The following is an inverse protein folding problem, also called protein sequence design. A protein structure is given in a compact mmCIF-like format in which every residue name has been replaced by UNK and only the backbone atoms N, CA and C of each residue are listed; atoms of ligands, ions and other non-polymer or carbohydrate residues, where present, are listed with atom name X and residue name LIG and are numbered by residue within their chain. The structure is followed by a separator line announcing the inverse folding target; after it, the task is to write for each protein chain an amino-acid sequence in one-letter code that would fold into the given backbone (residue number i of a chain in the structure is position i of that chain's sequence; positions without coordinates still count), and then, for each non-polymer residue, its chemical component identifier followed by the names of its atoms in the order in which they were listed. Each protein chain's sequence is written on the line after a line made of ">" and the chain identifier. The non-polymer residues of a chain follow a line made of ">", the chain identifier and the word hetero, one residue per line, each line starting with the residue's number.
data_IF_831238201217
#
_entry.id   IF_831238201217
#
_cell.length_a   1.000
_cell.length_b   1.000
_cell.length_c   1.000
_cell.angle_alpha   90.00
_cell.angle_beta   90.00
_cell.angle_gamma   90.00
#
_symmetry.space_group_name_H-M   'P 1'
#
loop_
_entity.id
_entity.type
_entity.pdbx_description
1 polymer ?
#
# COMPACT_ATOMS: atom_id res chain seq x y z
N UNK A 1 7.95 -15.68 -39.06
CA UNK A 1 6.86 -14.64 -38.99
C UNK A 1 7.57 -13.69 -38.14
N UNK A 2 7.97 -12.59 -38.77
CA UNK A 2 8.74 -11.80 -37.91
C UNK A 2 8.15 -10.75 -36.94
N UNK A 3 8.41 -10.29 -35.48
CA UNK A 3 7.71 -9.72 -34.52
C UNK A 3 6.68 -8.67 -35.14
N UNK A 4 7.83 -7.81 -36.00
CA UNK A 4 7.74 -6.58 -36.59
C UNK A 4 6.29 -6.49 -37.70
N UNK A 5 6.06 -7.70 -38.67
CA UNK A 5 5.23 -7.81 -39.39
C UNK A 5 3.79 -8.29 -38.79
N UNK A 6 3.70 -9.23 -37.39
CA UNK A 6 2.41 -9.33 -36.39
C UNK A 6 2.12 -8.06 -36.39
N UNK A 7 3.17 -6.99 -35.63
CA UNK A 7 2.65 -5.70 -34.89
C UNK A 7 2.30 -4.73 -36.07
N UNK A 8 2.58 -5.02 -37.34
CA UNK A 8 1.70 -4.06 -38.23
C UNK A 8 0.57 -4.08 -38.88
N UNK A 9 0.15 -5.45 -39.16
CA UNK A 9 -1.15 -6.35 -39.18
C UNK A 9 -1.97 -6.24 -37.93
N UNK A 10 -1.43 -6.18 -36.65
CA UNK A 10 -2.12 -6.14 -35.87
C UNK A 10 -2.86 -4.41 -35.71
N UNK A 11 -1.80 -3.80 -35.65
CA UNK A 11 -2.35 -1.94 -36.20
C UNK A 11 -3.09 -2.33 -36.98
N UNK A 12 -2.85 -2.50 -38.07
CA UNK A 12 -4.05 -2.33 -39.17
C UNK A 12 -5.56 -2.84 -39.01
N UNK A 13 -5.45 -4.19 -38.40
CA UNK A 13 -6.50 -5.01 -37.79
C UNK A 13 -7.23 -3.61 -36.97
N UNK A 14 -6.85 -3.56 -35.90
CA UNK A 14 -7.40 -2.13 -34.84
C UNK A 14 -7.71 -0.97 -35.70
N UNK A 15 -7.03 -0.55 -36.55
CA UNK A 15 -6.79 0.73 -37.55
C UNK A 15 -8.44 0.52 -38.22
N UNK A 16 -8.56 -0.34 -39.15
CA UNK A 16 -9.93 -0.89 -39.73
C UNK A 16 -11.05 -1.23 -39.14
N UNK A 17 -11.22 -1.76 -37.64
CA UNK A 17 -12.11 -1.99 -36.89
C UNK A 17 -12.84 -0.86 -35.76
N UNK A 18 -12.12 0.10 -35.70
CA UNK A 18 -12.16 1.19 -34.65
C UNK A 18 -12.29 2.84 -35.33
N UNK A 19 -12.98 2.79 -36.39
CA UNK A 19 -13.49 4.11 -37.42
C UNK A 19 -12.60 5.12 -36.62
N UNK A 20 -11.22 4.87 -36.69
CA UNK A 20 -10.26 6.36 -35.65
C UNK A 20 -9.97 6.94 -36.32
N UNK A 21 -10.20 8.62 -36.01
CA UNK A 21 -10.06 10.09 -36.79
C UNK A 21 -8.30 9.72 -36.85
N UNK A 22 -8.28 10.52 -38.05
CA UNK A 22 -6.24 10.55 -38.76
C UNK A 22 -5.33 10.97 -37.83
N UNK A 23 -6.04 11.90 -36.65
CA UNK A 23 -4.94 12.90 -35.93
C UNK A 23 -4.84 11.18 -34.89
N UNK A 24 -5.33 10.75 -34.17
CA UNK A 24 -5.12 9.92 -33.32
C UNK A 24 -4.00 8.43 -33.91
N UNK A 25 -4.59 8.20 -35.17
CA UNK A 25 -3.64 7.35 -35.93
C UNK A 25 -2.12 7.54 -36.04
N UNK A 26 -1.61 8.90 -36.17
CA UNK A 26 -0.29 9.58 -36.19
C UNK A 26 -0.08 9.44 -35.05
N UNK A 27 -0.26 9.45 -33.86
CA UNK A 27 -0.19 9.30 -32.03
C UNK A 27 0.07 8.03 -32.08
N UNK A 28 -0.88 6.98 -32.67
CA UNK A 28 -0.68 5.76 -32.39
C UNK A 28 0.90 5.00 -33.00
N UNK A 29 0.81 5.10 -34.10
CA UNK A 29 2.25 4.64 -34.92
C UNK A 29 3.39 5.51 -34.16
N UNK A 30 3.46 6.92 -34.25
CA UNK A 30 4.30 7.20 -33.50
C UNK A 30 4.85 6.60 -32.73
N UNK A 31 3.75 6.18 -31.67
CA UNK A 31 4.14 5.81 -29.81
C UNK A 31 4.59 4.09 -30.46
N UNK A 32 4.32 3.36 -31.30
CA UNK A 32 4.60 1.86 -31.57
C UNK A 32 5.94 1.77 -32.39
N UNK A 33 6.24 2.67 -32.77
CA UNK A 33 7.77 2.69 -33.71
C UNK A 33 8.69 3.11 -32.72
N UNK A 34 8.59 3.99 -31.42
CA UNK A 34 9.16 3.79 -30.74
C UNK A 34 9.60 2.98 -29.82
N UNK A 35 9.01 1.56 -29.86
CA UNK A 35 9.22 0.24 -28.87
C UNK A 35 10.66 -0.22 -29.10
N UNK A 36 11.44 0.35 -28.02
CA UNK A 36 12.46 -0.68 -27.65
C UNK A 36 12.40 -1.92 -28.01
N UNK A 37 12.79 -2.61 -28.53
CA UNK A 37 12.70 -4.53 -27.83
C UNK A 37 13.16 -4.30 -26.90
N UNK A 38 12.02 -5.07 -26.37
CA UNK A 38 12.52 -6.24 -24.65
C UNK A 38 13.99 -6.45 -24.71
N UNK A 39 14.92 -5.61 -24.38
CA UNK A 39 16.38 -6.38 -24.15
C UNK A 39 16.38 -7.61 -23.26
N UNK A 40 15.97 -8.57 -23.77
CA UNK A 40 16.50 -9.73 -22.57
C UNK A 40 17.41 -10.02 -21.95
N UNK A 41 16.72 -9.47 -20.83
CA UNK A 41 17.82 -9.39 -19.46
C UNK A 41 18.33 -10.63 -19.57
N UNK A 42 19.47 -10.66 -20.41
CA UNK A 42 20.63 -11.90 -19.57
C UNK A 42 19.97 -12.91 -18.74
N UNK A 43 19.39 -13.88 -18.51
CA UNK A 43 19.22 -14.73 -16.92
C UNK A 43 20.42 -14.49 -16.11
N UNK A 44 20.41 -13.34 -15.02
CA UNK A 44 21.20 -13.55 -14.27
C UNK A 44 20.97 -15.50 -14.27
N UNK A 45 22.40 -15.83 -13.81
CA UNK A 45 22.26 -17.16 -13.41
C UNK A 45 21.30 -17.28 -12.38
N UNK A 46 20.44 -18.42 -12.48
CA UNK A 46 19.74 -18.61 -11.41
C UNK A 46 20.65 -18.85 -10.25
N UNK A 47 20.35 -18.20 -9.03
CA UNK A 47 21.65 -18.06 -7.74
C UNK A 47 20.72 -18.95 -6.93
N UNK A 48 21.26 -20.15 -6.33
CA UNK A 48 21.02 -21.03 -5.82
C UNK A 48 20.20 -21.03 -5.46
N UNK A 49 18.83 -21.73 -5.06
CA UNK A 49 17.77 -21.49 -4.54
C UNK A 49 17.81 -20.83 -2.80
N UNK A 50 17.94 -19.67 -2.77
CA UNK A 50 18.81 -19.06 -1.33
C UNK A 50 17.63 -19.76 -0.29
N UNK A 51 18.18 -20.73 0.68
CA UNK A 51 17.52 -21.43 1.78
C UNK A 51 16.57 -20.29 2.18
N UNK A 52 15.46 -19.91 2.19
CA UNK A 52 14.30 -19.00 2.55
C UNK A 52 15.15 -19.62 4.39
N UNK A 53 15.53 -18.01 4.73
CA UNK A 53 15.93 -18.65 6.52
C UNK A 53 14.62 -18.63 6.98
N UNK A 54 14.04 -19.86 8.12
CA UNK A 54 12.98 -19.93 8.65
C UNK A 54 12.95 -18.43 9.05
N UNK A 55 11.40 -17.69 8.67
CA UNK A 55 10.71 -16.72 8.67
C UNK A 55 10.83 -16.28 10.47
N UNK A 56 11.43 -15.50 10.83
CA UNK A 56 11.30 -14.80 12.13
C UNK A 56 9.52 -14.82 12.47
N UNK A 57 9.16 -15.60 13.26
CA UNK A 57 8.24 -15.57 14.23
C UNK A 57 7.75 -14.19 14.29
N UNK A 58 6.23 -13.98 13.79
CA UNK A 58 5.60 -13.03 13.50
C UNK A 58 5.55 -11.99 15.11
N UNK A 59 6.35 -11.30 15.93
CA UNK A 59 5.81 -11.13 17.11
C UNK A 59 4.59 -9.84 17.12
N UNK A 60 3.79 -10.25 18.24
CA UNK A 60 2.61 -9.71 18.73
C UNK A 60 3.04 -8.09 19.41
N UNK A 61 2.09 -7.51 19.07
CA UNK A 61 1.94 -6.28 20.30
C UNK A 61 1.36 -6.42 21.22
N UNK A 62 2.18 -6.01 22.16
CA UNK A 62 1.88 -6.07 23.91
C UNK A 62 1.36 -4.97 23.94
N UNK A 63 0.02 -5.41 24.06
CA UNK A 63 -1.37 -4.01 24.46
C UNK A 63 -0.93 -3.49 25.90
N UNK A 64 -0.90 -4.19 26.76
CA UNK A 64 -1.05 -3.55 28.06
C UNK A 64 0.46 -2.91 28.45
N UNK A 65 1.50 -2.78 27.50
CA UNK A 65 2.81 -2.52 27.54
C UNK A 65 3.04 -1.36 26.72
N UNK A 66 1.74 -0.76 26.00
CA UNK A 66 1.68 0.56 25.57
C UNK A 66 1.08 1.75 26.28
N UNK A 67 1.78 2.75 25.79
CA UNK A 67 1.08 4.16 26.57
C UNK A 67 -0.66 4.45 26.31
N UNK A 68 -1.08 4.78 27.80
CA UNK A 68 -2.84 4.75 27.80
C UNK A 68 -3.05 5.34 26.93
N UNK A 69 -2.55 6.62 26.18
CA UNK A 69 -3.23 6.91 24.96
C UNK A 69 -3.00 6.37 23.80
N UNK A 70 -1.93 5.23 23.71
CA UNK A 70 -1.95 4.35 22.60
C UNK A 70 -2.78 3.17 22.84
N UNK A 71 -3.31 2.95 23.82
CA UNK A 71 -4.36 2.04 23.99
C UNK A 71 -5.61 2.46 23.65
N UNK A 72 -5.93 3.59 24.16
CA UNK A 72 -7.19 4.54 23.63
C UNK A 72 -7.38 4.49 22.20
N UNK A 73 -6.58 4.78 21.43
CA UNK A 73 -6.54 4.63 20.15
C UNK A 73 -6.74 3.97 19.28
N UNK A 74 -6.05 2.65 19.87
CA UNK A 74 -6.10 1.22 19.10
C UNK A 74 -7.27 1.00 19.39
N UNK A 75 -8.08 1.32 20.55
CA UNK A 75 -9.35 0.48 20.94
C UNK A 75 -10.61 1.10 19.83
N UNK A 76 -10.33 2.76 19.96
CA UNK A 76 -11.27 3.21 18.94
C UNK A 76 -11.21 3.09 17.44
N UNK A 77 -9.58 2.63 16.99
CA UNK A 77 -9.16 1.98 15.36
C UNK A 77 -10.26 0.74 15.71
N UNK A 78 -9.88 -0.01 16.83
CA UNK A 78 -10.52 -1.68 16.16
C UNK A 78 -12.34 -1.14 16.05
N UNK A 79 -12.67 -0.74 17.23
CA UNK A 79 -14.43 -0.14 17.18
C UNK A 79 -14.62 0.56 15.73
N UNK A 80 -13.61 1.49 15.06
CA UNK A 80 -14.34 1.69 13.69
C UNK A 80 -14.44 0.88 12.54
N UNK A 81 -12.97 -0.11 12.69
CA UNK A 81 -12.93 -1.17 11.52
C UNK A 81 -13.67 -2.53 11.79
N UNK A 82 -14.29 -2.73 12.79
CA UNK A 82 -15.02 -3.70 13.34
C UNK A 82 -14.31 -5.27 13.44
N UNK A 83 -12.83 -4.77 14.01
CA UNK A 83 -11.98 -5.69 14.19
C UNK A 83 -11.78 -6.05 15.26
N UNK A 84 -11.43 -7.21 16.33
CA UNK A 84 -11.18 -7.43 17.81
C UNK A 84 -9.58 -6.91 18.19
N UNK A 85 -9.74 -5.92 19.41
CA UNK A 85 -8.21 -5.89 19.48
C UNK A 85 -7.17 -6.98 19.76
N UNK A 86 -7.74 -7.97 20.09
CA UNK A 86 -6.69 -9.49 19.99
C UNK A 86 -6.62 -9.72 18.35
N UNK A 87 -7.07 -9.87 17.93
CA UNK A 87 -6.49 -9.68 16.63
C UNK A 87 -5.91 -8.52 15.70
N UNK A 88 -5.96 -7.43 16.32
CA UNK A 88 -5.10 -5.81 15.81
C UNK A 88 -3.61 -6.75 16.33
N UNK A 89 -3.82 -6.98 17.23
CA UNK A 89 -2.68 -7.62 18.24
C UNK A 89 -1.84 -8.45 17.58
N UNK A 90 -2.62 -9.64 16.73
CA UNK A 90 -1.85 -10.62 16.69
C UNK A 90 -0.79 -10.42 15.68
N UNK A 91 -1.32 -8.85 15.05
CA UNK A 91 -0.29 -8.51 13.79
C UNK A 91 0.06 -9.64 12.88
N UNK A 92 -1.38 -10.13 12.47
CA UNK A 92 -1.34 -11.27 10.65
C UNK A 92 -1.69 -10.08 9.69
N UNK A 93 -1.40 -11.11 8.92
CA UNK A 93 -1.30 -10.06 7.63
C UNK A 93 -2.88 -10.30 6.87
N UNK A 94 -4.20 -10.01 7.56
CA UNK A 94 -5.42 -9.89 7.00
C UNK A 94 -5.51 -8.22 6.64
N UNK A 95 -6.39 -8.55 5.53
CA UNK A 95 -6.22 -6.92 4.68
C UNK A 95 -6.65 -6.10 5.99
N UNK A 96 -7.67 -6.18 6.35
CA UNK A 96 -8.16 -5.78 7.19
C UNK A 96 -7.79 -5.28 8.40
N UNK A 97 -6.81 -6.10 9.27
CA UNK A 97 -6.07 -5.71 10.26
C UNK A 97 -4.87 -4.50 9.52
N UNK A 98 -4.30 -5.00 8.46
CA UNK A 98 -2.84 -4.32 8.12
C UNK A 98 -3.73 -2.59 7.82
N UNK A 99 -4.95 -2.61 6.84
CA UNK A 99 -5.68 -1.50 6.61
C UNK A 99 -5.75 -0.63 8.05
N UNK A 100 -6.60 -1.29 9.17
CA UNK A 100 -6.46 -0.13 10.41
C UNK A 100 -5.26 -0.09 11.16
N UNK A 101 -4.26 -0.73 11.36
CA UNK A 101 -2.91 -0.75 11.63
C UNK A 101 -2.30 0.59 10.86
N UNK A 102 -1.99 0.57 9.45
CA UNK A 102 -1.70 1.92 8.38
C UNK A 102 -2.80 3.49 8.86
N UNK A 103 -3.71 3.01 9.11
CA UNK A 103 -4.49 4.58 9.51
C UNK A 103 -3.95 4.89 10.91
N UNK A 104 -3.52 4.27 11.93
CA UNK A 104 -3.21 4.01 13.16
C UNK A 104 -2.06 4.68 12.92
N UNK A 105 -0.94 4.08 12.49
CA UNK A 105 0.04 4.32 12.40
C UNK A 105 0.62 6.02 11.65
N UNK A 106 -0.18 6.02 10.62
CA UNK A 106 -0.22 7.45 9.74
C UNK A 106 -0.40 8.37 10.68
N UNK A 107 -2.12 8.32 11.62
CA UNK A 107 -2.15 9.14 12.56
C UNK A 107 -1.22 9.32 13.67
N UNK A 108 -0.70 8.58 13.87
CA UNK A 108 0.55 8.29 15.41
C UNK A 108 1.61 9.64 14.53
N UNK A 109 1.85 9.40 13.28
CA UNK A 109 3.15 10.04 12.66
C UNK A 109 3.02 11.50 12.29
N UNK A 110 1.60 11.61 11.59
CA UNK A 110 1.08 12.72 10.84
C UNK A 110 1.04 13.55 11.67
N UNK A 111 -0.54 13.11 12.88
CA UNK A 111 -0.93 14.20 13.90
C UNK A 111 -0.11 14.72 15.29
N UNK A 112 0.05 13.03 15.61
CA UNK A 112 0.88 13.33 17.02
C UNK A 112 2.57 13.29 16.76
N UNK A 113 3.04 13.56 15.18
CA UNK A 113 4.15 13.71 15.30
C UNK A 113 5.55 12.93 15.99
N UNK A 114 4.77 11.58 16.51
CA UNK A 114 5.91 10.49 16.38
C UNK A 114 7.12 10.09 15.85
N UNK A 115 8.13 9.62 15.95
CA UNK A 115 8.73 9.07 15.19
C UNK A 115 8.33 8.00 14.49
N UNK A 116 8.69 7.89 13.18
CA UNK A 116 8.69 5.74 12.74
C UNK A 116 9.62 5.04 13.10
N UNK A 117 10.94 5.31 14.33
CA UNK A 117 11.44 4.53 14.87
C UNK A 117 10.72 3.94 16.51
N UNK A 118 10.20 4.81 17.02
CA UNK A 118 9.27 5.45 18.50
C UNK A 118 7.89 4.42 18.09
N UNK A 119 7.34 4.60 16.54
CA UNK A 119 5.82 3.56 16.53
C UNK A 119 6.42 2.35 16.04
N UNK A 120 7.49 2.18 15.13
CA UNK A 120 8.03 1.00 14.88
C UNK A 120 8.37 -0.45 16.34
N UNK A 121 8.35 0.58 17.44
CA UNK A 121 8.79 -0.27 18.33
C UNK A 121 7.78 -0.53 19.20
N UNK A 122 6.75 0.07 18.91
CA UNK A 122 5.13 -0.16 19.45
C UNK A 122 4.84 -1.30 18.56
N UNK A 123 4.10 -1.24 17.25
CA UNK A 123 4.08 -1.97 16.64
C UNK A 123 4.65 -3.59 15.79
N UNK A 124 6.08 -3.26 16.77
CA UNK A 124 7.04 -4.52 16.00
C UNK A 124 7.20 -4.46 14.72
N UNK A 125 7.24 -3.25 14.05
CA UNK A 125 7.69 -2.94 12.67
C UNK A 125 8.99 -2.25 12.52
N UNK A 126 9.90 -3.08 11.55
CA UNK A 126 11.11 -1.41 10.81
C UNK A 126 10.51 -0.38 10.80
N UNK A 127 11.27 0.53 11.15
CA UNK A 127 10.85 2.33 10.45
C UNK A 127 10.63 2.56 9.09
N UNK A 128 11.16 1.20 8.30
CA UNK A 128 10.76 1.35 6.73
C UNK A 128 9.63 0.92 6.71
N UNK A 129 8.85 0.01 6.93
CA UNK A 129 7.57 -0.55 7.39
C UNK A 129 6.95 0.83 7.39
N UNK A 130 7.32 1.59 8.93
CA UNK A 130 6.16 2.61 9.08
C UNK A 130 6.07 3.96 8.17
N UNK A 131 7.10 3.71 7.13
CA UNK A 131 7.26 4.68 6.16
C UNK A 131 6.30 4.80 4.88
N UNK A 132 6.59 3.45 4.88
CA UNK A 132 6.09 2.83 4.23
C UNK A 132 4.58 2.62 3.99
N UNK A 133 4.06 2.30 5.08
CA UNK A 133 2.71 1.89 5.69
C UNK A 133 2.07 3.86 5.59
N UNK A 134 2.80 5.16 5.83
CA UNK A 134 2.28 5.84 5.54
C UNK A 134 1.92 6.58 4.06
N UNK A 135 3.12 6.42 3.36
CA UNK A 135 3.18 6.60 1.69
C UNK A 135 1.93 6.03 1.27
N UNK A 136 1.45 4.54 1.12
CA UNK A 136 0.77 4.01 1.14
C UNK A 136 -0.64 4.40 1.68
N UNK A 137 -0.88 4.49 2.81
CA UNK A 137 -1.98 6.01 3.12
C UNK A 137 -2.42 6.79 2.62
N UNK A 138 -1.54 7.30 2.18
CA UNK A 138 -1.77 8.70 1.23
C UNK A 138 -2.28 8.51 -0.12
N UNK A 139 -1.52 7.49 -1.00
CA UNK A 139 -1.70 7.06 -2.14
C UNK A 139 -3.33 6.53 -2.05
N UNK A 140 -3.64 5.85 -1.22
CA UNK A 140 -5.14 5.28 -0.94
C UNK A 140 -5.93 6.82 -0.52
N UNK A 141 -5.87 7.28 0.40
CA UNK A 141 -5.96 8.94 0.65
C UNK A 141 -6.77 9.29 -0.38
N UNK A 142 -5.53 9.67 -0.99
CA UNK A 142 -5.89 10.52 -2.68
C UNK A 142 -6.89 10.05 -3.88
N UNK A 143 -6.67 8.35 -3.67
CA UNK A 143 -7.39 7.77 -4.88
C UNK A 143 -8.81 6.97 -4.93
N UNK A 144 -9.11 6.64 -3.14
CA UNK A 144 -10.30 5.79 -2.75
C UNK A 144 -11.22 6.76 -1.76
N UNK A 145 -12.33 7.20 -2.52
CA UNK A 145 -13.30 8.09 -1.42
C UNK A 145 -14.07 7.32 -0.58
N UNK A 146 -14.07 6.20 -0.63
CA UNK A 146 -14.37 5.40 0.66
C UNK A 146 -13.38 4.89 1.84
N UNK A 147 -12.28 4.76 1.63
CA UNK A 147 -10.67 4.60 2.35
C UNK A 147 -10.79 6.66 3.27
N UNK A 148 -10.94 6.88 2.30
CA UNK A 148 -10.85 8.83 2.73
C UNK A 148 -12.02 9.31 4.05
N UNK A 149 -13.28 8.84 3.56
CA UNK A 149 -14.21 8.81 4.77
C UNK A 149 -14.24 8.22 5.64
N UNK A 150 -13.92 6.77 6.03
CA UNK A 150 -13.95 6.01 7.21
C UNK A 150 -12.36 6.67 8.00
N UNK A 151 -11.50 7.19 7.20
CA UNK A 151 -10.48 7.51 8.17
C UNK A 151 -10.74 8.88 8.63
N UNK A 152 -11.75 9.80 7.61
CA UNK A 152 -11.47 11.49 8.38
C UNK A 152 -12.49 11.28 9.48
N UNK A 153 -13.45 10.36 9.53
CA UNK A 153 -14.16 9.98 10.71
C UNK A 153 -13.29 8.98 11.93
N UNK A 154 -12.56 8.04 11.62
CA UNK A 154 -11.75 8.03 12.47
C UNK A 154 -10.64 9.13 13.23
N UNK A 155 -10.14 10.28 12.29
CA UNK A 155 -9.25 11.36 12.51
C UNK A 155 -10.51 11.81 13.26
N UNK A 156 -11.15 12.66 13.25
CA UNK A 156 -12.11 13.25 13.84
C UNK A 156 -12.21 12.69 15.51
N UNK A 157 -12.61 11.80 15.50
CA UNK A 157 -12.85 11.25 16.70
C UNK A 157 -11.46 10.72 17.76
N UNK A 158 -10.13 10.57 17.38
CA UNK A 158 -9.57 10.35 17.83
C UNK A 158 -8.63 11.33 18.15
N UNK A 159 -9.31 12.91 17.28
CA UNK A 159 -8.52 13.96 18.05
C UNK A 159 -9.21 14.33 18.92
N UNK A 160 -10.54 14.43 19.62
CA UNK A 160 -11.88 14.21 20.48
C UNK A 160 -11.20 14.02 21.37
N UNK A 161 -10.99 12.90 21.41
CA UNK A 161 -9.93 11.70 22.32
C UNK A 161 -8.69 12.31 22.96
N UNK A 162 -8.33 13.12 22.32
CA UNK A 162 -6.62 13.46 22.48
C UNK A 162 -7.02 14.48 23.48
N UNK A 163 -8.07 15.40 22.72
CA UNK A 163 -7.95 16.99 23.90
C UNK A 163 -9.00 16.71 25.31
N UNK A 164 -9.76 15.64 25.34
CA UNK A 164 -9.87 14.98 26.65
C UNK A 164 -9.39 14.33 27.61
N UNK A 165 -7.75 13.87 26.93
CA UNK A 165 -7.18 13.42 28.12
C UNK A 165 -5.99 14.81 28.48
#
# INVERSE_FOLDING_TARGET
>A
MNIQEYTSELIDLIMKTANVEPILRHKIVKKVGTFKPYKEHKHKKLTPLRILSPRKPVETIKFFELPALLQKLIILACEKYDIDVNKFCSNRRQEDIVETQRNLIYFLHKELKYTSTKIGRWFKKDHSTVLHACSTHADYYLTDKLYRKVYDNFNEEAMKLIVEV
#
